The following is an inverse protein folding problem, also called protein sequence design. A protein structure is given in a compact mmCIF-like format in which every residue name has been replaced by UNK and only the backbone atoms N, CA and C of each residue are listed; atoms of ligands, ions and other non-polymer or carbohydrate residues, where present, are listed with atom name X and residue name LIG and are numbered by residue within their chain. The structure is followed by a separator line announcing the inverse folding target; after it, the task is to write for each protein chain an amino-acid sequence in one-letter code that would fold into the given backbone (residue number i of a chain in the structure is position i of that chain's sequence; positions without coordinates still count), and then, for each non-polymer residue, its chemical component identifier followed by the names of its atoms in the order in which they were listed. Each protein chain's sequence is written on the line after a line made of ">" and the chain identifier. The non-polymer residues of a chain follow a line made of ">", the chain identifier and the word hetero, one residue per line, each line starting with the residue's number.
data_IF_681631275885
#
_entry.id   IF_681631275885
#
_cell.length_a   1.000
_cell.length_b   1.000
_cell.length_c   1.000
_cell.angle_alpha   90.00
_cell.angle_beta   90.00
_cell.angle_gamma   90.00
#
_symmetry.space_group_name_H-M   'P 1'
#
loop_
_entity.id
_entity.type
_entity.pdbx_description
1 polymer ?
#
# COMPACT_ATOMS: atom_id res chain seq x y z
N UNK A 1 3.59 -10.92 1.87
CA UNK A 1 2.77 -9.47 1.19
C UNK A 1 3.25 -8.26 1.86
N UNK A 2 2.65 -7.59 0.91
CA UNK A 2 2.94 -6.09 0.95
C UNK A 2 1.83 -5.51 0.05
N UNK A 3 1.17 -4.23 0.87
CA UNK A 3 0.87 -3.66 -0.35
C UNK A 3 1.59 -2.35 -0.74
N UNK A 4 2.00 -1.76 -1.83
CA UNK A 4 3.18 -1.10 -2.14
C UNK A 4 2.21 0.33 -2.32
N UNK A 5 2.60 1.55 -1.92
CA UNK A 5 2.20 2.95 -1.93
C UNK A 5 3.14 3.63 -1.80
N UNK A 6 4.38 3.69 -3.21
CA UNK A 6 5.12 5.14 -3.22
C UNK A 6 4.65 5.99 -3.50
N UNK A 7 3.43 6.51 -3.80
CA UNK A 7 2.67 7.41 -3.58
C UNK A 7 1.12 7.57 -3.22
N UNK A 8 0.62 9.11 -2.60
CA UNK A 8 -0.71 9.00 -1.81
C UNK A 8 -1.86 8.54 -2.80
N UNK A 9 -1.38 8.92 -4.36
CA UNK A 9 -2.36 8.56 -5.21
C UNK A 9 -2.24 6.97 -5.47
N UNK A 10 -3.57 6.72 -6.14
CA UNK A 10 -3.67 4.78 -6.05
C UNK A 10 -3.21 4.63 -7.47
N UNK A 11 -3.76 5.05 -8.84
CA UNK A 11 -2.91 4.85 -9.87
C UNK A 11 -1.95 5.41 -10.10
N UNK A 12 -1.23 6.28 -10.04
CA UNK A 12 0.20 6.93 -9.76
C UNK A 12 1.11 5.57 -8.85
N UNK A 13 0.72 5.04 -7.63
CA UNK A 13 1.32 4.43 -7.21
C UNK A 13 1.63 2.95 -8.15
N UNK A 14 0.35 2.41 -8.32
CA UNK A 14 0.35 1.16 -9.29
C UNK A 14 0.88 1.47 -10.81
N UNK A 15 0.95 2.29 -11.26
CA UNK A 15 1.68 2.98 -12.63
C UNK A 15 3.14 2.86 -12.19
N UNK A 16 3.93 3.04 -11.04
CA UNK A 16 5.19 3.33 -10.65
C UNK A 16 5.31 2.03 -10.65
N UNK A 17 5.08 0.85 -10.36
CA UNK A 17 5.46 -0.36 -10.36
C UNK A 17 6.25 -1.42 -11.45
N UNK A 18 7.10 -1.88 -11.12
CA UNK A 18 7.57 -2.70 -12.60
C UNK A 18 6.54 -3.65 -12.34
N UNK A 19 6.37 -4.73 -13.76
CA UNK A 19 5.25 -5.59 -14.15
C UNK A 19 5.29 -6.54 -12.80
N UNK A 20 6.44 -7.58 -12.61
CA UNK A 20 6.25 -8.00 -11.46
C UNK A 20 5.49 -7.98 -10.19
N UNK A 21 5.69 -6.87 -9.76
CA UNK A 21 5.28 -6.49 -8.40
C UNK A 21 4.10 -5.51 -8.67
N UNK A 22 3.44 -4.59 -9.85
CA UNK A 22 2.15 -5.03 -10.43
C UNK A 22 1.27 -6.04 -10.28
N UNK A 23 1.55 -7.24 -10.93
CA UNK A 23 0.97 -8.53 -10.85
C UNK A 23 1.00 -8.77 -9.73
N UNK A 24 1.93 -8.83 -8.69
CA UNK A 24 1.18 -9.41 -7.10
C UNK A 24 0.48 -8.68 -6.60
N UNK A 25 0.36 -7.28 -6.94
CA UNK A 25 -0.07 -6.18 -5.62
C UNK A 25 -1.81 -6.43 -6.49
N UNK A 26 -2.54 -6.96 -7.48
CA UNK A 26 -3.68 -7.04 -7.79
C UNK A 26 -3.75 -8.12 -7.12
N UNK A 27 -3.02 -9.88 -7.28
CA UNK A 27 -3.96 -10.92 -6.39
C UNK A 27 -3.18 -10.61 -4.71
N UNK A 28 -2.47 -9.86 -4.10
CA UNK A 28 -2.01 -9.38 -2.73
C UNK A 28 -3.37 -8.71 -2.31
N UNK A 29 -3.90 -7.50 -2.76
CA UNK A 29 -4.81 -6.62 -2.86
C UNK A 29 -5.96 -7.40 -2.79
N UNK A 30 -6.61 -8.08 -3.82
CA UNK A 30 -7.36 -9.03 -3.33
C UNK A 30 -7.84 -10.50 -2.41
N UNK A 31 -6.37 -10.85 -1.82
CA UNK A 31 -6.51 -11.37 -0.80
C UNK A 31 -6.83 -10.53 0.45
N UNK A 32 -5.93 -9.76 0.13
CA UNK A 32 -7.10 -8.64 1.74
C UNK A 32 -8.72 -8.31 1.49
N UNK A 33 -9.00 -7.81 0.18
CA UNK A 33 -9.96 -7.42 0.04
C UNK A 33 -11.05 -8.62 1.16
N UNK A 34 -10.84 -9.79 0.17
CA UNK A 34 -11.59 -11.09 0.80
C UNK A 34 -11.55 -11.06 2.35
N UNK A 35 -10.63 -10.99 2.87
CA UNK A 35 -10.04 -11.58 4.02
C UNK A 35 -10.85 -10.04 4.90
N UNK A 36 -11.10 -8.98 4.61
CA UNK A 36 -11.93 -7.60 5.32
C UNK A 36 -13.12 -8.49 4.66
N UNK A 37 -14.02 -9.41 3.87
CA UNK A 37 -15.17 -9.35 3.60
C UNK A 37 -15.57 -10.68 4.30
N UNK A 38 -14.35 -11.13 5.20
CA UNK A 38 -14.67 -12.58 6.27
C UNK A 38 -14.39 -13.51 5.06
N UNK A 39 -14.13 -13.64 4.02
CA UNK A 39 -13.31 -14.52 3.60
C UNK A 39 -11.99 -14.75 2.71
N UNK A 40 -11.51 -15.89 2.12
CA UNK A 40 -10.11 -16.51 2.14
C UNK A 40 -9.74 -16.94 3.68
N UNK A 41 -8.20 -16.36 3.11
CA UNK A 41 -7.04 -16.72 4.21
C UNK A 41 -6.94 -15.64 5.93
N UNK A 42 -6.77 -16.33 6.67
CA UNK A 42 -6.90 -15.52 7.67
C UNK A 42 -5.35 -14.59 7.57
N UNK A 43 -5.39 -13.10 7.46
CA UNK A 43 -4.00 -12.29 7.36
C UNK A 43 -4.33 -11.26 8.81
N UNK A 44 -4.71 -11.92 10.09
CA UNK A 44 -4.36 -10.89 10.90
C UNK A 44 -3.01 -10.69 11.19
N UNK A 45 -2.17 -11.73 10.73
CA UNK A 45 -0.97 -11.76 11.46
C UNK A 45 0.01 -10.52 10.46
N UNK A 46 -0.28 -10.21 9.33
CA UNK A 46 0.34 -9.05 8.23
C UNK A 46 -0.17 -7.80 8.86
N UNK A 47 0.91 -6.94 8.75
CA UNK A 47 0.84 -5.68 8.85
C UNK A 47 0.43 -4.59 7.68
N UNK A 48 0.65 -5.41 6.46
CA UNK A 48 0.16 -4.70 5.47
C UNK A 48 -1.46 -5.43 5.30
N UNK A 49 -2.19 -6.42 5.79
CA UNK A 49 -3.60 -6.51 5.24
C UNK A 49 -4.01 -5.63 6.66
N UNK A 50 -3.28 -5.96 7.94
CA UNK A 50 -4.08 -5.08 8.83
C UNK A 50 -4.25 -3.50 8.67
N UNK A 51 -3.49 -2.64 8.21
CA UNK A 51 -3.49 -1.53 7.52
C UNK A 51 -4.75 -0.96 7.07
N UNK A 52 -5.21 -2.16 6.33
CA UNK A 52 -6.44 -1.57 6.29
C UNK A 52 -8.06 -1.86 6.79
N UNK A 53 -7.91 -2.80 7.50
CA UNK A 53 -9.11 -2.38 8.61
C UNK A 53 -9.54 -0.78 8.87
N UNK A 54 -11.43 -0.66 8.35
CA UNK A 54 -12.15 0.12 8.29
C UNK A 54 -11.93 0.93 7.28
N UNK A 55 -11.21 0.39 6.34
CA UNK A 55 -11.10 0.91 5.14
C UNK A 55 -10.94 0.23 3.68
N UNK A 56 -11.78 -0.79 4.26
CA UNK A 56 -11.91 -1.58 2.54
C UNK A 56 -12.21 -0.95 1.50
N UNK A 57 -13.51 0.19 1.40
CA UNK A 57 -13.38 0.94 0.23
C UNK A 57 -12.10 1.35 -0.39
N UNK A 58 -11.42 2.22 0.39
CA UNK A 58 -9.72 2.25 -0.42
C UNK A 58 -9.50 1.39 -0.85
N UNK A 59 -9.38 0.24 -0.02
CA UNK A 59 -8.37 -0.58 -0.35
C UNK A 59 -8.95 -1.33 -1.96
N UNK A 60 -10.27 -1.23 -2.21
CA UNK A 60 -10.95 -1.68 -3.12
C UNK A 60 -10.26 -0.91 -4.73
N UNK A 61 -10.34 0.60 -4.14
CA UNK A 61 -9.97 1.51 -5.29
C UNK A 61 -8.46 1.37 -5.66
N UNK A 62 -7.75 1.15 -4.94
CA UNK A 62 -6.08 0.91 -5.05
C UNK A 62 -6.66 -0.79 -6.07
N UNK A 63 -6.97 -1.91 -5.19
CA UNK A 63 -7.08 -2.69 -6.30
C UNK A 63 -7.47 -2.45 -7.90
N UNK A 64 -8.32 -1.98 -8.21
CA UNK A 64 -9.24 -1.26 -9.55
C UNK A 64 -7.92 -0.29 -9.99
N UNK A 65 -7.59 0.58 -9.54
CA UNK A 65 -5.95 1.39 -10.13
C UNK A 65 -4.78 0.42 -10.34
N UNK A 66 -4.86 -1.22 -9.30
CA UNK A 66 -3.79 -1.73 -10.16
C UNK A 66 -4.29 -2.84 -11.34
N UNK A 67 -5.38 -2.87 -11.17
CA UNK A 67 -6.43 -3.57 -12.65
C UNK A 67 -5.51 -2.66 -13.87
N UNK A 68 -6.24 -1.26 -13.53
CA UNK A 68 -6.34 -0.31 -14.77
C UNK A 68 -4.81 0.01 -15.26
N UNK A 69 -3.94 -0.10 -14.15
CA UNK A 69 -1.94 0.16 -14.72
C UNK A 69 -1.69 -0.89 -15.34
N UNK A 70 -2.48 -2.32 -15.12
CA UNK A 70 -1.79 -3.40 -15.39
C UNK A 70 -2.60 -3.37 -17.00
N UNK A 71 -3.59 -3.06 -17.33
CA UNK A 71 -4.23 -3.32 -18.86
C UNK A 71 -3.66 -2.10 -19.66
N UNK A 72 -3.53 -1.13 -19.06
CA UNK A 72 -2.94 0.43 -19.72
C UNK A 72 -1.25 -0.02 -20.13
N UNK A 73 -0.79 -1.23 -19.69
CA UNK A 73 0.53 -2.12 -20.69
C UNK A 73 0.36 -2.88 -21.54
N UNK A 74 -0.87 -3.37 -22.00
CA UNK A 74 -1.41 -4.30 -22.62
C UNK A 74 -1.68 -5.45 -22.66
N UNK A 75 -1.77 -5.49 -20.52
CA UNK A 75 -2.03 -7.32 -19.80
C UNK A 75 -3.01 -7.24 -19.96
N UNK A 76 -3.76 -8.65 -19.31
CA UNK A 76 -4.88 -8.87 -19.91
C UNK A 76 -5.40 -9.46 -18.22
N UNK A 77 -6.27 -8.97 -17.50
CA UNK A 77 -6.43 -9.38 -16.13
C UNK A 77 -7.12 -10.78 -15.95
N UNK A 78 -6.89 -12.18 -15.59
CA UNK A 78 -7.61 -12.75 -15.16
C UNK A 78 -9.18 -13.15 -15.25
N UNK A 79 -9.77 -13.85 -14.79
CA UNK A 79 -11.20 -14.03 -14.84
C UNK A 79 -11.42 -13.80 -13.30
N UNK A 80 -10.58 -14.30 -12.32
CA UNK A 80 -10.75 -14.20 -10.96
C UNK A 80 -10.78 -12.95 -10.55
N UNK A 81 -9.85 -11.40 -11.21
CA UNK A 81 -9.44 -10.63 -10.88
C UNK A 81 -10.82 -9.16 -11.49
N UNK A 82 -12.18 -9.69 -10.89
CA UNK A 82 -13.17 -8.68 -11.51
C UNK A 82 -12.65 -7.47 -10.32
N UNK A 83 -13.02 -6.36 -11.03
CA UNK A 83 -13.22 -5.30 -10.70
C UNK A 83 -13.94 -4.94 -9.33
N UNK A 84 -13.29 -4.08 -8.25
CA UNK A 84 -14.27 -4.00 -6.93
C UNK A 84 -15.58 -2.87 -7.06
N UNK A 85 -16.68 -3.10 -6.08
CA UNK A 85 -17.65 -1.76 -6.36
C UNK A 85 -16.67 -0.81 -5.57
N UNK A 86 -16.45 0.64 -5.56
CA UNK A 86 -16.15 1.71 -4.45
C UNK A 86 -17.37 2.62 -4.81
N UNK A 87 -17.67 2.95 -3.37
CA UNK A 87 -18.44 4.20 -3.38
C UNK A 87 -17.87 5.79 -3.36
N UNK A 88 -17.98 6.26 -4.13
CA UNK A 88 -17.81 7.33 -4.23
C UNK A 88 -17.15 8.23 -3.24
N UNK A 89 -17.55 8.17 -2.40
CA UNK A 89 -17.26 9.20 -0.60
C UNK A 89 -16.70 7.88 0.16
N UNK A 90 -16.18 7.11 -0.25
CA UNK A 90 -14.98 5.95 0.43
C UNK A 90 -14.02 6.70 1.54
N UNK A 91 -14.16 6.31 2.45
CA UNK A 91 -13.32 7.39 3.75
C UNK A 91 -11.51 6.74 3.07
N UNK A 92 -11.00 8.16 3.38
CA UNK A 92 -9.65 7.47 2.64
C UNK A 92 -8.79 7.34 4.32
N UNK A 93 -7.54 6.38 4.38
CA UNK A 93 -7.02 6.16 5.43
C UNK A 93 -5.95 7.33 5.71
N UNK A 94 -5.89 7.26 6.96
CA UNK A 94 -5.46 9.13 7.69
C UNK A 94 -3.76 8.93 7.34
N UNK A 95 -3.21 7.62 7.15
CA UNK A 95 -1.58 7.56 7.27
C UNK A 95 -1.60 7.52 5.42
N UNK A 96 -2.32 7.32 4.83
CA UNK A 96 -1.91 7.96 3.49
C UNK A 96 -1.55 9.20 2.81
N UNK A 97 -0.89 9.47 2.37
CA UNK A 97 -0.55 11.23 2.17
C UNK A 97 0.85 11.30 3.22
N UNK A 98 1.13 10.19 4.58
CA UNK A 98 2.70 10.68 5.02
C UNK A 98 3.36 10.30 4.40
N UNK A 99 4.45 11.39 4.51
CA UNK A 99 5.33 10.92 2.82
C UNK A 99 6.48 10.50 3.79
N UNK A 100 6.55 10.14 4.92
CA UNK A 100 7.48 8.84 5.79
C UNK A 100 7.02 7.60 4.96
N UNK A 101 5.50 7.51 5.20
CA UNK A 101 5.28 6.13 4.93
C UNK A 101 5.43 5.88 3.40
N UNK A 102 5.25 7.14 2.34
CA UNK A 102 5.64 6.76 0.96
C UNK A 102 6.67 6.67 0.95
N UNK A 103 7.95 7.47 1.70
CA UNK A 103 9.16 7.54 1.33
C UNK A 103 9.71 5.68 1.63
N UNK A 104 9.30 5.22 2.79
CA UNK A 104 9.64 3.85 2.92
C UNK A 104 9.16 2.63 1.78
N UNK A 105 8.17 2.96 1.14
CA UNK A 105 7.85 2.22 0.10
C UNK A 105 8.69 2.53 -0.85
N UNK A 106 9.14 3.34 -1.38
CA UNK A 106 9.73 3.71 -2.26
C UNK A 106 11.41 3.22 -2.17
N UNK A 107 11.72 3.39 -0.90
CA UNK A 107 13.31 2.44 -0.34
C UNK A 107 12.99 1.02 -0.78
N UNK A 108 12.36 0.43 -0.02
CA UNK A 108 11.52 -0.77 -0.25
C UNK A 108 11.76 -1.42 -1.88
N UNK A 109 11.16 -1.09 -2.71
CA UNK A 109 11.07 -1.26 -3.96
C UNK A 109 12.24 -0.61 -5.04
N UNK A 110 13.11 0.15 -4.10
CA UNK A 110 14.30 -0.02 -4.96
C UNK A 110 15.20 -0.62 -4.54
N UNK A 111 15.34 -1.29 -2.68
CA UNK A 111 16.07 -2.86 -2.69
C UNK A 111 15.56 -3.78 -3.54
N UNK A 112 14.12 -3.68 -3.94
CA UNK A 112 13.61 -5.06 -4.89
C UNK A 112 14.51 -5.43 -6.21
N UNK A 113 14.24 -3.77 -6.96
CA UNK A 113 14.72 -3.36 -8.54
C UNK A 113 15.87 -1.95 -8.32
N UNK A 114 16.78 -2.64 -8.52
CA UNK A 114 17.59 -0.93 -7.90
C UNK A 114 17.44 -0.30 -9.53
N UNK A 115 17.64 -0.90 -10.41
CA UNK A 115 17.57 -1.05 -11.93
C UNK A 115 16.73 0.14 -12.61
N UNK A 116 15.69 -0.76 -11.79
CA UNK A 116 13.97 -0.19 -12.62
C UNK A 116 13.57 1.02 -11.95
N UNK A 117 13.49 1.08 -10.57
CA UNK A 117 13.30 2.00 -9.90
C UNK A 117 14.44 3.05 -9.35
N UNK A 118 15.78 2.68 -9.63
CA UNK A 118 16.80 3.69 -9.79
C UNK A 118 16.39 4.72 -10.83
N UNK A 119 16.06 4.25 -11.76
CA UNK A 119 15.65 5.22 -13.23
C UNK A 119 14.76 5.96 -13.10
N UNK A 120 14.01 6.04 -12.26
CA UNK A 120 12.98 6.78 -11.49
C UNK A 120 13.55 8.20 -10.78
N UNK A 121 14.93 8.19 -10.47
CA UNK A 121 15.21 9.66 -9.79
C UNK A 121 14.89 9.04 -8.17
N UNK A 122 14.74 7.88 -7.98
CA UNK A 122 14.20 7.89 -6.24
C UNK A 122 15.59 7.85 -5.57
N UNK A 123 15.32 8.02 -4.55
CA UNK A 123 16.77 7.90 -3.30
C UNK A 123 16.62 7.39 -2.05
N UNK A 124 17.01 6.28 -2.39
CA UNK A 124 17.36 5.17 -1.05
C UNK A 124 17.55 6.17 -0.18
N UNK A 125 18.49 7.21 -0.05
CA UNK A 125 18.72 7.76 1.12
C UNK A 125 17.94 8.97 1.86
N UNK A 126 16.65 8.66 1.92
CA UNK A 126 15.84 9.26 2.80
C UNK A 126 15.50 7.97 4.15
N UNK A 127 16.47 8.51 4.67
CA UNK A 127 16.55 7.08 5.88
C UNK A 127 16.38 7.06 7.43
N UNK A 128 15.20 8.10 7.51
CA UNK A 128 15.10 8.08 8.96
C UNK A 128 14.32 7.23 9.13
N UNK A 129 13.69 6.13 8.24
CA UNK A 129 12.71 4.88 8.34
C UNK A 129 13.46 3.85 8.31
N UNK A 130 15.00 3.51 7.68
CA UNK A 130 15.62 2.87 6.82
C UNK A 130 15.01 1.77 6.05
N UNK A 131 15.16 0.79 5.45
CA UNK A 131 15.23 -0.30 4.79
C UNK A 131 14.31 -1.38 4.93
N UNK A 132 13.57 -1.02 6.27
CA UNK A 132 12.69 -2.13 6.74
C UNK A 132 11.26 -1.74 6.37
N UNK A 133 10.59 -2.58 6.67
CA UNK A 133 8.66 -2.39 6.04
C UNK A 133 8.58 -1.84 7.37
N UNK A 134 7.87 -0.51 6.80
CA UNK A 134 6.97 0.40 7.50
C UNK A 134 5.27 -0.11 6.85
N UNK A 135 4.99 -0.12 8.19
CA UNK A 135 3.30 -0.09 8.38
C UNK A 135 2.86 0.56 9.01
N UNK A 136 1.31 1.71 8.89
CA UNK A 136 0.50 2.46 10.08
C UNK A 136 -0.03 0.78 10.35
N UNK A 137 -0.14 1.17 11.63
CA UNK A 137 -0.83 0.62 12.54
C UNK A 137 -1.73 1.41 14.02
N UNK A 138 -2.88 0.67 14.06
CA UNK A 138 -3.84 2.15 14.84
C UNK A 138 -2.94 1.30 16.45
N UNK A 139 -3.21 2.30 17.69
CA UNK A 139 -2.37 2.29 19.05
C UNK A 139 -3.12 3.17 19.79
N UNK A 140 -4.28 2.44 20.72
CA UNK A 140 -4.94 3.52 21.78
C UNK A 140 -5.92 4.83 21.05
N UNK A 141 -6.25 4.38 19.82
CA UNK A 141 -7.19 5.32 18.52
C UNK A 141 -6.42 5.94 17.99
N UNK A 142 -5.25 6.11 18.07
CA UNK A 142 -4.22 6.91 17.29
C UNK A 142 -3.45 6.09 16.50
N UNK A 143 -2.91 6.33 14.84
CA UNK A 143 -2.68 5.54 13.61
C UNK A 143 -0.97 6.06 14.13
N UNK A 144 0.00 5.49 14.21
CA UNK A 144 1.28 5.31 14.03
C UNK A 144 1.88 4.47 13.20
N UNK A 145 3.46 4.98 12.79
CA UNK A 145 4.35 4.38 12.10
C UNK A 145 4.93 3.26 12.47
N UNK A 146 5.21 2.11 12.33
CA UNK A 146 5.62 1.20 12.99
C UNK A 146 6.93 0.10 12.19
N UNK A 147 7.80 -0.46 12.30
CA UNK A 147 8.40 -1.28 12.06
C UNK A 147 8.64 -2.15 12.69
N UNK A 148 8.79 -3.43 12.14
CA UNK A 148 9.17 -4.96 12.63
C UNK A 148 10.38 -5.34 12.62
N UNK A 149 11.28 -5.28 13.70
CA UNK A 149 12.75 -5.33 13.96
C UNK A 149 12.73 -6.53 15.14
N UNK A 150 13.79 -7.65 14.64
CA UNK A 150 13.31 -8.90 15.52
C UNK A 150 12.27 -9.48 16.31
N UNK A 151 11.48 -9.38 15.44
CA UNK A 151 9.95 -9.96 15.52
C UNK A 151 9.22 -9.19 16.74
N UNK A 152 9.59 -7.51 17.07
CA UNK A 152 9.19 -6.76 17.87
C UNK A 152 8.62 -5.64 16.87
N UNK A 153 7.64 -5.06 17.70
CA UNK A 153 7.24 -3.60 16.49
C UNK A 153 8.00 -2.84 17.17
N UNK A 154 8.38 -1.65 16.43
CA UNK A 154 8.93 -0.12 16.71
C UNK A 154 8.90 0.58 16.69
N UNK A 155 7.89 1.34 17.05
CA UNK A 155 7.50 2.82 16.98
C UNK A 155 8.01 3.68 16.31
N UNK A 156 7.87 4.62 15.05
CA UNK A 156 8.49 5.15 14.51
C UNK A 156 8.12 6.70 14.59
N UNK A 157 6.87 6.89 14.17
CA UNK A 157 6.18 8.13 14.35
C UNK A 157 4.66 8.00 14.46
N UNK A 158 4.41 9.03 15.42
CA UNK A 158 2.41 9.25 14.88
C UNK A 158 2.43 9.54 13.50
N UNK A 159 1.42 9.16 12.93
CA UNK A 159 0.10 9.73 12.30
C UNK A 159 -0.19 10.95 12.35
N UNK A 160 0.25 11.90 12.03
CA UNK A 160 -1.15 13.41 12.17
C UNK A 160 -1.42 13.35 10.71
N UNK A 161 -3.31 12.84 11.48
CA UNK A 161 -4.35 12.89 10.14
C UNK A 161 -4.53 14.37 9.65
N UNK A 162 -3.43 15.38 9.17
CA UNK A 162 -4.27 16.49 8.02
C UNK A 162 -5.05 15.71 7.46
N UNK A 163 -5.94 16.25 7.76
CA UNK A 163 -7.19 16.41 6.69
C UNK A 163 -6.74 17.65 5.40
N UNK A 164 -6.05 16.73 4.24
CA UNK A 164 -6.11 17.05 3.28
C UNK A 164 -7.44 17.86 2.91
N UNK A 165 -8.00 19.03 2.71
CA UNK A 165 -8.70 19.56 1.91
C UNK A 165 -8.57 19.21 0.54
N UNK A 166 -9.41 18.50 -0.13
CA UNK A 166 -9.33 18.44 -1.48
C UNK A 166 -9.62 19.59 -2.19
N UNK A 167 -9.03 20.04 -3.02
CA UNK A 167 -8.97 21.42 -4.07
C UNK A 167 -10.59 21.43 -4.77
#
# INVERSE_FOLDING_TARGET
>A
MMTFLPFADFYESAAALDTKRLQNQRTEARFVLEWLDGDGFDLRAYGAARMWRGYRGALAAYYNACLDAYEARGLKNGPTMGRRDVAPDYERPPWLGDARFHAAQRAQLLLKNPEFYGAKGWDASEPELGVEYVYPKQEKGRWVLYRRKNKKDVVLAEVHGDVVEAP
#
